data_IF_567175148415
#
_entry.id   IF_567175148415
#
_cell.length_a   1.000
_cell.length_b   1.000
_cell.length_c   1.000
_cell.angle_alpha   90.00
_cell.angle_beta   90.00
_cell.angle_gamma   90.00
#
_symmetry.space_group_name_H-M   'P 1'
#
loop_
_entity.id
_entity.type
_entity.pdbx_description
1 polymer ?
#
# COMPACT_ATOMS: atom_id res chain seq x y z
N UNK A 1 -14.53 -20.87 -0.89
CA UNK A 1 -13.36 -20.28 0.13
C UNK A 1 -14.03 -18.93 1.36
N UNK A 2 -13.57 -18.91 2.12
CA UNK A 2 -13.79 -18.15 3.43
C UNK A 2 -12.45 -17.04 2.96
N UNK A 3 -13.02 -15.79 2.08
CA UNK A 3 -11.80 -14.61 1.64
C UNK A 3 -11.74 -14.36 3.28
N UNK A 4 -10.39 -14.21 3.38
CA UNK A 4 -9.51 -13.54 4.42
C UNK A 4 -10.11 -12.14 4.63
N UNK A 5 -10.06 -11.12 3.58
CA UNK A 5 -10.80 -9.92 3.47
C UNK A 5 -11.61 -10.21 2.29
N UNK A 6 -12.83 -9.52 2.23
CA UNK A 6 -13.19 -9.45 1.41
C UNK A 6 -13.48 -8.09 0.41
N UNK A 7 -13.42 -7.63 -1.12
CA UNK A 7 -13.15 -6.34 -1.83
C UNK A 7 -13.47 -6.86 -3.16
N UNK A 8 -12.87 -6.05 -3.97
CA UNK A 8 -12.93 -6.10 -5.53
C UNK A 8 -11.65 -6.47 -6.49
N UNK A 9 -12.32 -7.28 -7.25
CA UNK A 9 -11.24 -7.94 -8.49
C UNK A 9 -11.24 -7.83 -9.42
N UNK A 10 -10.21 -7.40 -10.19
CA UNK A 10 -10.14 -7.23 -11.42
C UNK A 10 -9.36 -8.02 -12.58
N UNK A 11 -9.93 -8.78 -13.15
CA UNK A 11 -8.85 -9.84 -14.16
C UNK A 11 -7.77 -9.06 -14.95
N UNK A 12 -6.99 -10.19 -15.77
CA UNK A 12 -5.43 -9.33 -16.32
C UNK A 12 -6.61 -9.18 -17.77
N UNK A 13 -5.55 -7.85 -18.75
CA UNK A 13 -6.58 -7.82 -19.72
C UNK A 13 -6.20 -8.56 -20.81
N UNK A 14 -5.07 -8.83 -20.94
CA UNK A 14 -4.51 -10.63 -21.95
C UNK A 14 -4.92 -11.52 -21.77
N UNK A 15 -5.97 -11.58 -20.33
CA UNK A 15 -6.19 -13.01 -19.76
C UNK A 15 -5.06 -14.33 -19.50
N UNK A 16 -3.81 -13.17 -19.67
CA UNK A 16 -2.66 -14.04 -19.43
C UNK A 16 -2.90 -13.84 -17.74
N UNK A 17 -2.05 -14.87 -16.55
CA UNK A 17 -2.09 -13.92 -15.35
C UNK A 17 -0.67 -14.64 -14.77
N UNK A 18 0.11 -13.44 -14.58
CA UNK A 18 1.78 -13.35 -14.18
C UNK A 18 2.04 -12.62 -13.18
N UNK A 19 1.12 -11.31 -12.63
CA UNK A 19 1.66 -10.87 -12.02
C UNK A 19 0.23 -10.27 -10.96
N UNK A 20 0.49 -10.09 -10.03
CA UNK A 20 -0.69 -9.69 -9.04
C UNK A 20 -0.19 -8.09 -8.51
N UNK A 21 -1.06 -6.81 -8.42
CA UNK A 21 -1.50 -5.98 -7.86
C UNK A 21 -2.37 -5.77 -6.52
N UNK A 22 -2.03 -5.46 -5.97
CA UNK A 22 -2.88 -5.51 -4.31
C UNK A 22 -2.91 -4.18 -3.72
N UNK A 23 -4.16 -3.56 -4.25
CA UNK A 23 -4.71 -1.92 -3.26
C UNK A 23 -4.79 -2.21 -2.38
N UNK A 24 -4.19 -1.15 -1.53
CA UNK A 24 -4.73 -1.00 0.02
C UNK A 24 -5.15 0.54 0.37
N UNK A 25 -6.35 0.78 0.28
CA UNK A 25 -7.46 1.99 0.48
C UNK A 25 -7.22 2.89 2.03
N UNK A 26 -7.20 3.54 2.05
CA UNK A 26 -7.45 4.98 3.04
C UNK A 26 -8.29 4.83 4.32
N UNK A 27 -7.76 5.27 4.82
CA UNK A 27 -9.20 5.22 5.71
C UNK A 27 -10.52 6.10 5.72
N UNK A 28 -11.52 4.90 6.06
CA UNK A 28 -13.00 5.62 5.49
C UNK A 28 -13.07 5.56 4.30
N UNK A 29 -12.33 5.21 3.43
CA UNK A 29 -12.99 3.97 1.83
C UNK A 29 -13.05 2.35 2.33
N UNK A 30 -12.66 2.21 0.85
CA UNK A 30 -13.48 0.59 1.16
C UNK A 30 -12.55 0.38 -0.32
N UNK A 31 -12.41 -1.39 -0.79
CA UNK A 31 -12.12 -1.86 -1.71
C UNK A 31 -12.31 -1.28 -2.90
N UNK A 32 -13.46 -0.81 -3.79
CA UNK A 32 -13.84 0.25 -4.46
C UNK A 32 -13.53 1.30 -4.81
N UNK A 33 -12.45 1.93 -4.31
CA UNK A 33 -12.03 3.11 -4.58
C UNK A 33 -10.54 2.95 -4.94
N UNK A 34 -9.75 2.46 -4.63
CA UNK A 34 -8.67 2.28 -5.64
C UNK A 34 -8.80 1.48 -6.34
N UNK A 35 -9.49 0.03 -6.65
CA UNK A 35 -9.64 -0.27 -7.81
C UNK A 35 -9.43 0.08 -9.10
N UNK A 36 -10.35 1.34 -9.56
CA UNK A 36 -10.22 1.98 -11.14
C UNK A 36 -8.69 2.65 -11.38
N UNK A 37 -7.74 2.51 -10.62
CA UNK A 37 -6.29 2.62 -10.88
C UNK A 37 -5.49 1.31 -11.69
N UNK A 38 -6.70 0.20 -11.77
CA UNK A 38 -6.20 -0.56 -12.75
C UNK A 38 -6.19 -0.23 -13.85
N UNK A 39 -7.31 0.61 -14.12
CA UNK A 39 -6.77 0.86 -15.51
C UNK A 39 -6.00 1.66 -16.50
N UNK A 40 -5.24 2.13 -15.37
CA UNK A 40 -3.75 2.52 -15.77
C UNK A 40 -2.70 1.81 -15.64
N UNK A 41 -2.82 0.86 -14.50
CA UNK A 41 -1.65 -0.03 -14.39
C UNK A 41 -1.79 -1.54 -15.18
N UNK A 42 -3.02 -1.31 -15.48
CA UNK A 42 -3.08 -2.93 -16.85
C UNK A 42 -2.83 -1.72 -18.13
N UNK A 43 -2.23 -0.92 -18.41
CA UNK A 43 -1.51 -0.63 -19.35
C UNK A 43 -0.45 -1.42 -19.81
N UNK A 44 0.19 -1.55 -18.49
CA UNK A 44 1.87 -1.66 -18.52
C UNK A 44 2.09 -3.07 -18.00
N UNK A 45 0.97 -3.32 -17.29
CA UNK A 45 1.20 -4.86 -16.26
C UNK A 45 -0.35 -5.71 -17.32
N UNK A 46 -0.49 -6.04 -18.60
CA UNK A 46 -1.26 -6.22 -19.12
C UNK A 46 -1.74 -7.84 -18.38
N UNK A 47 -0.78 -8.59 -18.03
CA UNK A 47 -0.55 -9.85 -17.07
C UNK A 47 -1.03 -9.60 -15.69
N UNK A 48 -1.19 -9.01 -15.21
CA UNK A 48 -1.90 -8.69 -14.12
C UNK A 48 -2.93 -8.75 -13.65
N UNK A 49 -3.58 -9.96 -12.45
CA UNK A 49 -4.72 -9.59 -11.64
C UNK A 49 -4.91 -8.19 -10.84
N UNK A 50 -5.46 -7.77 -10.22
CA UNK A 50 -6.02 -6.40 -9.23
C UNK A 50 -6.72 -6.90 -8.34
N UNK A 51 -6.32 -7.12 -6.95
CA UNK A 51 -7.47 -6.83 -5.77
C UNK A 51 -7.16 -5.51 -5.18
N UNK A 52 -8.59 -5.60 -4.58
CA UNK A 52 -8.51 -4.04 -3.50
C UNK A 52 -9.78 -4.76 -2.44
N UNK A 53 -8.58 -5.33 -1.83
CA UNK A 53 -9.31 -5.45 -0.57
C UNK A 53 -10.09 -4.06 0.73
N UNK A 54 -11.21 -4.78 0.73
CA UNK A 54 -11.72 -3.55 2.35
C UNK A 54 -10.80 -4.24 3.62
N UNK A 55 -10.53 -2.86 4.06
CA UNK A 55 -9.50 -3.05 5.35
C UNK A 55 -10.59 -3.95 6.41
N UNK A 56 -10.37 -4.49 7.60
CA UNK A 56 -10.57 -5.62 8.90
C UNK A 56 -11.78 -5.10 9.54
N UNK A 57 -11.90 -3.49 9.72
CA UNK A 57 -12.15 -2.70 10.79
C UNK A 57 -13.30 -1.57 9.99
N UNK A 58 -14.49 -1.38 10.34
CA UNK A 58 -15.85 -0.35 10.12
C UNK A 58 -14.66 0.93 10.56
N UNK A 59 -14.92 1.85 10.36
CA UNK A 59 -14.41 3.20 10.73
C UNK A 59 -15.06 3.68 12.06
N UNK A 60 -14.25 4.22 13.10
CA UNK A 60 -14.87 4.23 14.65
C UNK A 60 -15.26 5.70 14.61
N UNK A 61 -14.54 6.89 13.50
CA UNK A 61 -15.03 8.28 13.56
C UNK A 61 -15.81 8.38 12.29
N UNK A 62 -16.94 8.05 12.40
CA UNK A 62 -18.35 7.96 11.98
C UNK A 62 -18.26 7.88 10.17
N UNK A 63 -17.44 7.46 9.92
CA UNK A 63 -17.14 6.90 8.35
C UNK A 63 -17.81 5.80 7.92
N UNK A 64 -18.56 5.67 7.00
CA UNK A 64 -19.24 4.80 6.17
C UNK A 64 -18.07 3.64 5.44
N UNK A 65 -17.11 3.67 5.58
CA UNK A 65 -15.90 2.99 4.94
C UNK A 65 -15.27 1.73 5.99
N UNK A 66 -14.06 1.81 5.86
CA UNK A 66 -13.05 0.93 6.76
C UNK A 66 -12.05 1.43 7.48
N UNK A 67 -11.27 0.71 7.94
CA UNK A 67 -9.64 1.48 8.57
C UNK A 67 -8.81 -0.11 8.57
N UNK A 68 -8.05 0.18 8.55
CA UNK A 68 -6.66 -0.59 8.76
C UNK A 68 -6.23 -0.91 10.12
N UNK A 69 -6.32 0.20 10.61
CA UNK A 69 -5.95 0.32 12.46
C UNK A 69 -6.66 2.16 12.67
N UNK A 70 -6.82 1.96 13.88
CA UNK A 70 -7.78 3.06 14.81
C UNK A 70 -6.80 4.15 14.57
N UNK A 71 -7.53 5.19 13.97
CA UNK A 71 -6.59 6.53 13.89
C UNK A 71 -7.60 7.40 15.01
N UNK A 72 -7.11 7.71 16.22
CA UNK A 72 -7.19 8.84 17.46
C UNK A 72 -7.03 10.26 17.33
N UNK A 73 -8.37 11.08 17.25
CA UNK A 73 -7.84 12.57 17.41
C UNK A 73 -7.53 12.77 18.83
N UNK A 74 -6.58 13.44 18.98
CA UNK A 74 -6.05 14.38 20.18
C UNK A 74 -6.82 15.55 20.49
N UNK A 75 -6.63 15.84 21.78
CA UNK A 75 -7.39 17.29 21.61
C UNK A 75 -6.55 18.61 21.00
N UNK A 76 -5.78 18.72 20.54
CA UNK A 76 -5.06 19.86 19.85
C UNK A 76 -5.38 19.62 17.74
N UNK A 77 -6.40 18.67 18.06
CA UNK A 77 -6.89 18.11 16.56
C UNK A 77 -5.72 16.95 16.00
N UNK A 78 -5.01 16.75 16.15
CA UNK A 78 -3.82 16.10 15.73
C UNK A 78 -4.13 14.45 15.73
N UNK A 79 -3.59 13.89 14.80
CA UNK A 79 -3.94 12.64 14.63
C UNK A 79 -2.88 11.49 15.56
N UNK A 80 -3.64 10.55 16.60
CA UNK A 80 -2.68 9.95 17.39
C UNK A 80 -2.85 8.47 16.66
N UNK A 81 -1.57 7.88 16.28
CA UNK A 81 -1.27 7.02 15.41
C UNK A 81 -1.15 5.38 16.42
N UNK A 82 -0.80 5.74 17.50
CA UNK A 82 -0.21 4.78 18.72
C UNK A 82 -1.67 3.78 18.72
N UNK A 83 -1.60 3.17 17.66
CA UNK A 83 -2.15 1.72 17.52
C UNK A 83 -1.41 0.36 17.03
N UNK A 84 -0.11 0.51 17.72
CA UNK A 84 0.40 -0.61 17.56
C UNK A 84 0.09 -1.56 17.39
N UNK A 85 -0.54 -2.73 18.49
CA UNK A 85 -1.07 -3.77 18.24
C UNK A 85 -2.63 -4.07 17.23
N UNK A 86 -3.11 -2.72 17.42
CA UNK A 86 -4.04 -2.84 15.78
C UNK A 86 -3.10 -2.90 14.40
N UNK A 87 -2.58 -2.39 14.33
CA UNK A 87 -1.26 -2.33 13.18
C UNK A 87 -0.79 -3.87 12.68
N UNK A 88 0.01 -4.30 13.89
CA UNK A 88 0.46 -5.28 14.04
C UNK A 88 -0.60 -6.81 13.45
N UNK A 89 -1.78 -6.37 14.30
CA UNK A 89 -2.91 -7.11 13.64
C UNK A 89 -2.99 -7.19 12.24
N UNK A 90 -3.39 -5.97 11.94
CA UNK A 90 -3.56 -5.77 10.23
C UNK A 90 -2.75 -6.36 9.84
N UNK A 91 -1.04 -5.81 9.89
CA UNK A 91 0.09 -6.33 8.88
C UNK A 91 -0.32 -8.01 9.19
N UNK A 92 -0.72 -9.11 9.86
CA UNK A 92 -0.59 -10.22 10.11
C UNK A 92 -1.47 -10.80 9.07
N UNK A 93 -2.95 -10.09 9.31
CA UNK A 93 -4.01 -10.38 8.45
C UNK A 93 -3.50 -10.26 6.95
N UNK A 94 -2.64 -8.93 6.44
CA UNK A 94 -2.87 -8.74 5.18
C UNK A 94 -1.36 -9.98 4.89
N UNK A 95 -0.69 -10.32 5.57
CA UNK A 95 0.62 -11.27 5.24
C UNK A 95 -0.36 -12.69 5.01
N UNK A 96 -1.12 -12.82 5.18
CA UNK A 96 -2.37 -14.52 5.16
C UNK A 96 -3.00 -14.03 4.39
N UNK A 97 -3.51 -12.38 4.02
CA UNK A 97 -4.44 -12.61 2.38
C UNK A 97 -3.30 -12.46 1.14
N UNK A 98 -2.06 -12.18 1.75
CA UNK A 98 -1.28 -12.84 0.50
C UNK A 98 -0.70 -14.03 0.01
N UNK A 99 -0.75 -14.57 1.34
CA UNK A 99 -0.64 -16.57 1.15
C UNK A 99 -1.35 -16.55 0.25
N UNK A 100 -3.01 -16.36 0.76
CA UNK A 100 -4.10 -17.13 0.25
C UNK A 100 -4.19 -16.65 -1.10
N UNK A 101 -3.91 -15.50 -1.56
CA UNK A 101 -3.83 -15.13 -3.27
C UNK A 101 -2.79 -15.92 -3.92
N UNK A 102 -1.50 -15.53 -3.39
CA UNK A 102 -0.66 -16.91 -4.10
C UNK A 102 -1.24 -18.29 -4.06
N UNK A 103 -1.73 -18.47 -2.64
CA UNK A 103 -2.16 -20.34 -3.01
C UNK A 103 -3.11 -20.98 -4.30
N UNK A 104 -4.23 -19.25 -4.30
CA UNK A 104 -5.46 -19.89 -5.03
C UNK A 104 -5.31 -19.56 -6.55
N UNK A 105 -4.08 -18.54 -7.29
CA UNK A 105 -3.37 -18.42 -7.97
C UNK A 105 -2.39 -18.74 -8.97
N UNK A 106 -1.40 -19.75 -7.99
CA UNK A 106 -0.61 -20.06 -8.05
C UNK A 106 0.86 -19.24 -8.29
N UNK A 107 0.67 -17.91 -8.49
CA UNK A 107 1.13 -16.84 -8.88
C UNK A 107 2.46 -16.24 -7.47
N UNK A 108 3.61 -16.61 -7.87
CA UNK A 108 4.40 -16.29 -6.30
C UNK A 108 4.34 -14.96 -5.94
N UNK A 109 4.17 -14.86 -4.59
CA UNK A 109 4.11 -13.62 -4.06
C UNK A 109 6.20 -12.22 -4.44
N UNK A 110 6.90 -13.34 -5.12
CA UNK A 110 7.42 -12.64 -5.98
C UNK A 110 7.23 -11.64 -7.06
N UNK A 111 5.97 -11.73 -7.43
CA UNK A 111 5.43 -11.22 -8.50
C UNK A 111 4.50 -10.23 -7.97
N UNK A 112 4.19 -9.85 -6.80
CA UNK A 112 3.19 -9.04 -6.29
C UNK A 112 3.92 -7.58 -6.25
N UNK A 113 3.06 -6.88 -6.68
CA UNK A 113 2.96 -5.43 -6.28
C UNK A 113 2.51 -4.67 -5.28
N UNK A 114 2.31 -4.20 -4.20
CA UNK A 114 1.46 -3.49 -3.05
C UNK A 114 1.56 -1.89 -3.75
N UNK A 115 0.29 -1.88 -3.36
CA UNK A 115 -0.06 -0.11 -3.92
C UNK A 115 -1.14 0.57 -2.54
N UNK A 116 -0.70 1.15 -1.89
CA UNK A 116 -1.01 2.10 -0.54
C UNK A 116 -1.24 3.09 -0.92
N UNK A 117 -2.30 3.74 -0.23
CA UNK A 117 -2.81 5.10 -0.20
C UNK A 117 -3.20 5.58 1.26
N UNK A 118 -2.61 6.77 1.53
CA UNK A 118 -2.49 7.71 3.10
C UNK A 118 -2.22 6.31 4.03
N UNK A 119 -3.48 5.67 4.81
CA UNK A 119 -3.63 4.48 6.05
C UNK A 119 -2.87 3.65 4.93
N UNK A 120 -3.19 2.82 3.99
CA UNK A 120 -3.01 2.04 2.66
C UNK A 120 -1.31 2.25 2.99
N UNK A 121 -0.50 2.88 2.35
CA UNK A 121 0.88 3.16 2.33
C UNK A 121 1.27 3.29 3.78
N UNK A 122 0.70 3.45 4.94
CA UNK A 122 1.12 3.14 6.11
C UNK A 122 1.73 1.69 6.82
N UNK A 123 0.15 0.70 6.50
CA UNK A 123 0.04 -0.63 6.61
C UNK A 123 1.11 -1.61 5.37
N UNK A 124 0.95 -1.29 4.53
CA UNK A 124 1.34 -1.62 3.03
C UNK A 124 3.73 -1.70 3.61
N UNK A 125 4.15 -0.49 4.44
CA UNK A 125 5.20 -0.40 4.80
C UNK A 125 5.54 -1.48 6.01
N UNK A 126 5.07 -1.63 6.77
CA UNK A 126 4.88 -2.32 7.82
C UNK A 126 5.02 -3.89 7.47
N UNK A 127 4.03 -4.52 6.34
CA UNK A 127 3.73 -5.56 5.86
C UNK A 127 4.90 -6.00 4.89
N UNK A 128 5.81 -4.92 4.48
CA UNK A 128 6.73 -5.26 3.78
C UNK A 128 7.86 -5.98 4.85
N UNK A 129 8.40 -4.99 5.87
CA UNK A 129 9.05 -5.02 6.64
C UNK A 129 8.97 -6.35 7.87
N UNK A 130 7.75 -6.64 7.60
CA UNK A 130 7.43 -8.27 8.42
C UNK A 130 7.45 -8.94 7.85
N UNK A 131 7.25 -9.16 6.14
CA UNK A 131 6.87 -10.38 5.20
C UNK A 131 8.15 -10.66 5.43
N UNK A 132 7.98 -12.74 5.37
CA UNK A 132 9.44 -13.28 5.45
C UNK A 132 9.43 -14.27 3.37
N UNK A 133 8.59 -13.66 2.85
CA UNK A 133 8.42 -13.73 1.51
C UNK A 133 8.50 -12.23 0.52
N UNK A 134 9.22 -12.77 -0.88
CA UNK A 134 9.75 -11.75 -1.62
C UNK A 134 8.41 -11.06 -2.09
N UNK A 135 8.31 -9.71 -2.04
CA UNK A 135 6.96 -9.42 -2.85
C UNK A 135 8.41 -7.99 -3.98
N UNK A 136 7.64 -7.97 -4.81
CA UNK A 136 8.49 -7.38 -5.79
C UNK A 136 8.50 -6.32 -6.16
N UNK A 137 7.55 -5.06 -6.08
CA UNK A 137 7.29 -3.65 -5.37
C UNK A 137 6.24 -3.47 -4.43
N UNK A 138 6.90 -1.92 -4.09
CA UNK A 138 5.96 -1.17 -3.17
C UNK A 138 5.73 0.00 -3.95
N UNK A 139 4.19 0.59 -4.15
CA UNK A 139 3.95 2.15 -4.66
C UNK A 139 3.57 2.80 -3.61
N UNK A 140 3.96 3.93 -2.93
CA UNK A 140 3.22 4.37 -1.50
C UNK A 140 2.46 5.97 -1.82
N UNK A 141 1.21 6.17 -1.87
CA UNK A 141 0.43 7.51 -2.12
C UNK A 141 0.18 8.42 -0.84
N UNK A 142 0.90 9.47 -0.27
CA UNK A 142 0.53 10.35 0.51
C UNK A 142 0.33 9.68 1.80
N UNK A 143 1.30 8.96 2.09
CA UNK A 143 1.32 8.24 3.36
C UNK A 143 2.74 8.28 4.34
N UNK A 144 3.03 7.61 5.33
CA UNK A 144 4.04 7.55 5.99
C UNK A 144 4.25 6.34 6.33
N UNK A 145 5.89 6.24 7.34
CA UNK A 145 5.92 5.29 8.06
C UNK A 145 6.18 4.88 9.40
N UNK A 146 5.22 3.99 9.97
CA UNK A 146 5.02 4.12 11.29
C UNK A 146 5.97 3.39 12.38
N UNK A 147 7.15 2.94 11.98
CA UNK A 147 8.15 1.96 12.38
C UNK A 147 7.73 1.13 14.08
N UNK A 148 6.88 0.53 13.56
CA UNK A 148 6.15 -0.35 14.71
C UNK A 148 6.64 -1.75 14.56
N UNK A 149 7.01 -2.39 13.98
CA UNK A 149 7.72 -3.65 13.45
C UNK A 149 8.72 -3.64 14.18
N UNK A 150 8.90 -4.41 15.36
CA UNK A 150 10.09 -5.24 16.07
C UNK A 150 11.04 -6.03 15.12
N UNK A 151 10.39 -6.49 14.42
CA UNK A 151 10.93 -7.21 12.80
C UNK A 151 11.30 -6.94 11.61
N UNK A 152 12.16 -6.56 11.26
CA UNK A 152 12.90 -6.84 9.61
C UNK A 152 13.45 -8.01 9.21
N UNK A 153 12.42 -8.28 8.12
CA UNK A 153 12.99 -9.49 7.55
C UNK A 153 14.18 -8.33 6.08
N UNK A 154 15.21 -9.24 6.03
CA UNK A 154 16.34 -9.20 5.33
C UNK A 154 15.72 -9.69 4.14
N UNK A 155 14.66 -10.24 3.47
CA UNK A 155 14.45 -11.16 2.72
C UNK A 155 13.30 -10.04 1.45
N UNK A 156 13.61 -9.02 1.48
CA UNK A 156 12.80 -7.62 0.84
C UNK A 156 14.09 -6.22 1.10
N UNK A 157 15.33 -6.46 1.36
CA UNK A 157 15.78 -4.99 1.32
C UNK A 157 15.75 -4.50 -0.33
N UNK A 158 16.02 -5.53 -1.55
CA UNK A 158 15.86 -5.44 -2.92
C UNK A 158 14.56 -5.21 -3.51
N UNK A 159 13.25 -4.77 -2.54
CA UNK A 159 11.97 -4.14 -2.74
C UNK A 159 12.25 -3.47 -3.34
N UNK A 160 12.06 -2.82 -4.71
CA UNK A 160 11.94 -1.75 -5.18
C UNK A 160 10.77 -0.36 -4.15
N UNK A 161 10.99 0.28 -3.89
CA UNK A 161 9.40 1.23 -3.60
C UNK A 161 9.72 2.79 -4.08
N UNK A 162 8.83 3.03 -4.27
CA UNK A 162 8.15 3.83 -4.47
C UNK A 162 7.30 5.01 -3.62
N UNK A 163 7.48 6.23 -3.07
CA UNK A 163 6.53 6.98 -2.63
C UNK A 163 6.16 8.01 -3.22
N UNK A 164 5.17 8.26 -3.39
CA UNK A 164 4.72 10.08 -4.35
C UNK A 164 3.45 10.26 -3.05
N UNK A 165 3.88 12.04 -2.65
CA UNK A 165 3.15 12.60 -2.33
C UNK A 165 2.80 14.01 -2.72
N UNK A 166 1.61 14.36 -2.55
CA UNK A 166 1.17 15.81 -2.75
C UNK A 166 1.89 17.11 -1.68
N UNK A 167 3.04 17.95 -2.91
CA UNK A 167 3.45 18.95 -1.87
C UNK A 167 2.52 20.08 -0.72
N UNK A 168 1.34 19.80 -0.97
CA UNK A 168 0.38 20.98 -0.31
C UNK A 168 -0.80 19.94 0.75
N UNK A 169 -0.13 18.55 1.15
CA UNK A 169 -0.85 18.02 1.39
C UNK A 169 -1.32 18.24 3.17
N UNK A 170 -2.34 18.86 3.46
CA UNK A 170 -2.67 18.63 4.75
C UNK A 170 -3.32 18.04 5.51
N UNK A 171 -3.50 16.87 5.40
CA UNK A 171 -3.99 15.82 5.97
C UNK A 171 -3.05 14.65 6.60
N UNK A 172 -1.69 14.36 5.84
CA UNK A 172 -0.30 13.79 6.30
C UNK A 172 0.48 14.71 5.45
N UNK A 173 1.47 15.39 6.49
CA UNK A 173 2.37 16.25 5.78
C UNK A 173 3.40 15.40 5.12
N UNK A 174 3.69 15.78 3.87
CA UNK A 174 4.85 15.71 2.94
C UNK A 174 6.12 15.06 3.85
N UNK A 175 6.59 15.43 4.68
CA UNK A 175 7.43 15.43 6.39
C UNK A 175 7.05 14.12 6.53
N UNK A 176 5.97 13.26 6.36
CA UNK A 176 5.95 11.98 6.77
C UNK A 176 6.65 10.70 5.66
N UNK A 177 6.34 11.15 4.36
CA UNK A 177 7.30 10.96 3.45
C UNK A 177 8.52 10.76 3.29
N UNK A 178 9.36 12.16 3.78
CA UNK A 178 10.61 12.11 3.66
C UNK A 178 11.06 11.46 5.04
N UNK A 179 10.82 11.74 6.05
CA UNK A 179 10.83 10.88 7.31
C UNK A 179 10.74 9.43 7.04
N UNK A 180 9.86 8.78 5.97
CA UNK A 180 9.61 7.40 5.72
C UNK A 180 10.84 6.72 5.02
N UNK A 181 11.49 7.46 3.95
CA UNK A 181 12.64 7.42 3.04
C UNK A 181 13.66 7.01 3.94
N UNK A 182 14.16 8.60 5.09
CA UNK A 182 15.39 7.99 6.12
C UNK A 182 14.95 7.14 6.82
N UNK A 183 14.18 6.74 7.13
CA UNK A 183 14.24 5.32 8.28
C UNK A 183 13.71 4.17 7.14
N UNK A 184 13.79 4.00 6.45
CA UNK A 184 13.54 2.96 5.66
C UNK A 184 14.56 2.77 4.79
N UNK A 185 15.58 3.56 4.41
CA UNK A 185 17.34 3.36 4.14
C UNK A 185 17.62 3.62 5.23
N UNK A 186 18.18 3.50 6.63
CA UNK A 186 18.33 3.42 7.79
C UNK A 186 18.34 1.90 7.64
N UNK A 187 17.45 1.27 7.37
CA UNK A 187 17.11 -0.09 7.47
C UNK A 187 18.14 -0.59 6.20
N UNK A 188 17.98 -0.58 5.71
CA UNK A 188 19.07 -0.81 4.36
C UNK A 188 17.88 -0.89 2.89
N UNK A 189 16.39 -0.77 2.87
CA UNK A 189 16.03 -0.25 1.77
C UNK A 189 16.27 0.74 1.03
N UNK A 190 16.09 0.85 -0.34
CA UNK A 190 16.27 1.80 -1.41
C UNK A 190 15.21 2.56 -1.51
N UNK A 191 14.87 3.77 -1.29
CA UNK A 191 13.48 4.52 -1.89
C UNK A 191 13.32 5.33 -2.31
N UNK A 192 12.59 5.27 -4.01
CA UNK A 192 12.60 6.64 -5.10
C UNK A 192 11.52 7.49 -3.66
N UNK A 193 11.35 8.55 -4.36
CA UNK A 193 10.07 9.64 -3.63
C UNK A 193 9.90 10.64 -4.79
N UNK A 194 8.57 10.68 -4.99
CA UNK A 194 8.29 11.78 -6.30
C UNK A 194 6.87 12.68 -5.62
N UNK A 195 7.04 13.97 -5.73
CA UNK A 195 6.35 15.34 -4.62
C UNK A 195 5.33 15.72 -6.01
N UNK A 196 4.14 15.46 -5.57
CA UNK A 196 3.42 15.91 -7.12
C UNK A 196 3.45 17.77 -6.58
N UNK A 197 3.25 18.92 -7.83
CA UNK A 197 3.48 20.55 -6.98
C UNK A 197 2.05 20.42 -6.95
N UNK A 198 1.21 21.43 -5.65
CA UNK A 198 0.34 22.11 -5.54
C UNK A 198 -0.86 21.24 -5.45
N UNK A 199 -0.53 19.93 -5.14
CA UNK A 199 -1.49 18.55 -4.77
C UNK A 199 -1.88 18.35 -3.00
N UNK A 200 -2.81 18.49 -2.61
CA UNK A 200 -3.31 18.38 -0.83
C UNK A 200 -3.48 16.84 -1.17
N UNK A 201 -4.12 16.16 -0.19
CA UNK A 201 -4.46 14.87 -0.04
C UNK A 201 -5.05 13.62 -0.69
N UNK A 202 -4.34 13.45 -1.75
CA UNK A 202 -5.04 12.59 -3.02
C UNK A 202 -3.70 11.80 -3.72
N UNK A 203 -4.14 11.37 -5.19
CA UNK A 203 -3.27 10.65 -6.31
C UNK A 203 -3.52 12.12 -7.52
N UNK A 204 -2.57 12.65 -8.04
CA UNK A 204 -2.59 12.92 -9.39
C UNK A 204 -2.45 12.44 -10.48
N UNK A 205 -2.58 12.75 -11.60
CA UNK A 205 -2.40 12.14 -12.98
C UNK A 205 -0.39 11.88 -12.83
N UNK A 206 -0.24 13.07 -12.74
CA UNK A 206 1.66 13.25 -12.48
C UNK A 206 2.09 12.34 -12.05
N UNK A 207 1.57 11.87 -10.09
CA UNK A 207 1.74 11.02 -9.55
C UNK A 207 1.46 9.80 -9.78
N UNK A 208 0.62 9.16 -10.43
CA UNK A 208 0.18 8.24 -11.17
C UNK A 208 1.16 7.38 -12.45
N UNK A 209 1.49 8.42 -13.39
CA UNK A 209 2.28 8.25 -14.37
C UNK A 209 3.82 8.38 -13.57
N UNK A 210 4.37 8.41 -13.11
CA UNK A 210 5.45 8.14 -12.52
C UNK A 210 5.28 7.12 -11.61
N UNK A 211 4.56 6.38 -11.26
CA UNK A 211 4.14 5.36 -10.62
C UNK A 211 4.53 4.27 -11.61
N UNK A 212 3.76 4.28 -13.08
CA UNK A 212 3.62 3.31 -14.07
C UNK A 212 4.65 3.37 -14.81
N UNK A 213 5.28 4.82 -14.63
CA UNK A 213 7.03 4.68 -15.32
C UNK A 213 8.10 4.07 -14.36
N UNK A 214 7.98 3.98 -13.07
CA UNK A 214 8.72 2.98 -11.80
C UNK A 214 8.26 1.26 -12.24
N UNK A 215 7.65 0.94 -12.51
CA UNK A 215 7.15 0.15 -12.13
C UNK A 215 7.00 -0.71 -13.79
N UNK A 216 7.46 -0.01 -14.92
CA UNK A 216 7.55 -0.53 -16.53
C UNK A 216 9.24 -0.96 -16.55
N UNK A 217 9.59 0.02 -15.68
CA UNK A 217 11.52 -0.15 -15.48
C UNK A 217 12.01 -1.49 -14.59
N UNK A 218 11.00 -2.07 -13.86
CA UNK A 218 11.14 -3.17 -13.23
C UNK A 218 11.26 -4.23 -14.06
N UNK A 219 11.04 -4.42 -15.19
CA UNK A 219 10.84 -5.89 -15.94
C UNK A 219 10.08 -6.84 -15.18
N UNK A 220 9.33 -6.71 -14.35
CA UNK A 220 8.26 -7.63 -13.80
C UNK A 220 7.27 -8.58 -14.61
#
# INVERSE_FOLDING_TARGET
MNEILKGSVKKSISGINKQIVIFFHGYGADGSDLISLSDAFSKILPNAIFYSPNAPQKCEMGGIGYQWFPIKQNNDGSLDLNAKNEILNSVKLINRYIDEIELDTGISSKNFILVGFSQGTMIVLETLLSREKKISAVVGFSGGFLNVSNKVSKINLDTQILLVHGDEDNVVPMEMTKMAKKNLNILGYFVNTYFSKGLGHGISLDGLAESTKFLKKLNI
#
